data_IF_725804399644
#
_entry.id   IF_725804399644
#
_cell.length_a   1.000
_cell.length_b   1.000
_cell.length_c   1.000
_cell.angle_alpha   90.00
_cell.angle_beta   90.00
_cell.angle_gamma   90.00
#
_symmetry.space_group_name_H-M   'P 1'
#
loop_
_entity.id
_entity.type
_entity.pdbx_description
1 polymer ?
#
# COMPACT_ATOMS: atom_id res chain seq x y z
N UNK A 1 -18.58 76.54 25.30
CA UNK A 1 -19.25 77.35 27.10
C UNK A 1 -18.39 76.12 28.31
N UNK A 2 -17.21 76.52 28.92
CA UNK A 2 -16.97 76.48 29.93
C UNK A 2 -18.14 75.97 31.10
N UNK A 3 -18.43 75.08 31.69
CA UNK A 3 -16.80 74.58 32.85
C UNK A 3 -17.31 73.39 34.20
N UNK A 4 -16.10 73.03 34.39
CA UNK A 4 -15.84 72.14 35.45
C UNK A 4 -17.34 71.57 36.54
N UNK A 5 -17.02 70.84 36.63
CA UNK A 5 -17.46 70.53 38.63
C UNK A 5 -16.50 68.97 38.53
N UNK A 6 -15.54 69.27 40.13
CA UNK A 6 -14.66 68.24 40.40
C UNK A 6 -16.01 67.86 41.48
N UNK A 7 -15.73 66.44 41.80
CA UNK A 7 -15.71 65.81 42.81
C UNK A 7 -14.38 65.03 43.18
N UNK A 8 -13.23 65.80 44.11
CA UNK A 8 -12.42 65.03 44.64
C UNK A 8 -12.99 63.80 45.70
N UNK A 9 -13.15 62.82 45.59
CA UNK A 9 -12.93 61.06 46.36
C UNK A 9 -11.77 61.23 46.70
N UNK A 10 -11.15 61.36 48.09
CA UNK A 10 -10.80 60.95 48.67
C UNK A 10 -10.03 59.77 49.24
N UNK A 11 -9.22 58.92 48.15
CA UNK A 11 -9.06 57.83 48.30
C UNK A 11 -7.47 57.76 49.47
N UNK A 12 -8.28 56.80 50.46
CA UNK A 12 -7.46 56.34 51.66
C UNK A 12 -5.67 55.60 51.22
N UNK A 13 -4.85 56.65 51.73
CA UNK A 13 -3.68 55.96 51.79
C UNK A 13 -3.24 54.70 51.70
N UNK A 14 -4.18 53.88 52.50
CA UNK A 14 -3.78 52.34 52.49
C UNK A 14 -4.18 51.92 51.14
N UNK A 15 -5.26 52.21 50.42
CA UNK A 15 -5.67 51.40 48.99
C UNK A 15 -4.36 52.06 47.57
N UNK A 16 -3.78 52.56 47.77
CA UNK A 16 -3.05 53.22 46.79
C UNK A 16 -1.49 52.24 47.07
N UNK A 17 -1.45 51.44 48.08
CA UNK A 17 -0.47 50.46 48.35
C UNK A 17 -0.38 49.18 47.61
N UNK A 18 -1.62 48.91 47.32
CA UNK A 18 -1.87 47.14 46.49
C UNK A 18 -1.66 47.32 44.95
N UNK A 19 -1.09 48.52 44.06
CA UNK A 19 -1.46 48.24 42.85
C UNK A 19 0.31 48.56 42.45
N UNK A 20 0.98 48.53 43.32
CA UNK A 20 2.33 48.77 43.20
C UNK A 20 3.44 47.35 43.56
N UNK A 21 2.97 46.25 43.73
CA UNK A 21 3.63 44.98 44.04
C UNK A 21 4.08 44.07 42.86
N UNK A 22 4.20 44.60 41.78
CA UNK A 22 4.33 43.64 40.63
C UNK A 22 5.33 44.62 39.40
N UNK A 23 6.02 46.06 40.14
CA UNK A 23 6.28 46.38 38.91
C UNK A 23 8.07 45.28 38.81
N UNK A 24 8.50 44.82 38.17
CA UNK A 24 9.67 44.38 37.82
C UNK A 24 9.81 45.48 36.85
N UNK A 25 10.92 46.47 37.40
CA UNK A 25 11.72 47.00 36.90
C UNK A 25 12.95 46.65 36.58
N UNK A 26 13.56 46.07 35.35
CA UNK A 26 14.52 45.90 34.70
C UNK A 26 15.27 46.97 34.06
N UNK A 27 16.53 47.01 35.13
CA UNK A 27 17.56 48.14 34.65
C UNK A 27 18.82 47.16 33.69
N UNK A 28 18.58 47.66 32.40
CA UNK A 28 19.78 47.23 31.22
C UNK A 28 21.16 48.28 31.41
N UNK A 29 22.14 47.53 31.63
CA UNK A 29 23.67 47.47 30.98
C UNK A 29 24.41 46.49 31.25
N UNK A 30 24.00 45.05 30.76
CA UNK A 30 24.74 44.33 29.82
C UNK A 30 26.62 43.71 30.12
N UNK A 31 26.83 42.75 30.70
CA UNK A 31 27.86 42.16 29.67
C UNK A 31 26.84 40.45 29.55
N UNK A 32 27.24 40.98 27.76
CA UNK A 32 26.78 39.86 27.24
C UNK A 32 27.83 38.68 27.21
N UNK A 33 27.22 37.61 28.29
CA UNK A 33 28.19 36.56 28.46
C UNK A 33 28.07 35.70 27.34
N UNK A 34 28.53 34.94 26.30
CA UNK A 34 27.91 34.20 25.59
C UNK A 34 27.72 32.94 26.61
N UNK A 35 26.21 32.42 25.79
CA UNK A 35 25.38 31.62 27.10
C UNK A 35 26.42 30.09 26.39
N UNK A 36 27.68 29.77 26.78
CA UNK A 36 28.31 28.71 27.31
C UNK A 36 27.22 27.08 27.11
N UNK A 37 27.01 26.41 26.22
CA UNK A 37 26.13 24.95 26.67
C UNK A 37 27.07 24.60 27.64
N UNK A 38 26.79 24.21 28.52
CA UNK A 38 27.40 22.82 29.63
C UNK A 38 27.02 21.61 28.76
N UNK A 39 28.03 20.57 28.78
CA UNK A 39 28.55 19.66 28.53
C UNK A 39 27.26 18.65 28.50
N UNK A 40 26.45 19.02 30.14
CA UNK A 40 25.55 18.09 30.64
C UNK A 40 24.26 18.44 29.88
N UNK A 41 23.85 19.83 29.58
CA UNK A 41 22.83 20.42 29.05
C UNK A 41 22.81 19.41 27.49
N UNK A 42 23.95 19.88 26.46
CA UNK A 42 24.17 19.03 25.30
C UNK A 42 23.99 17.68 25.25
N UNK A 43 24.92 17.10 26.31
CA UNK A 43 24.06 15.91 26.49
C UNK A 43 22.51 15.18 26.73
N UNK A 44 22.11 16.08 28.17
CA UNK A 44 20.44 15.73 28.27
C UNK A 44 19.72 16.30 27.05
N UNK A 45 19.82 17.26 26.28
CA UNK A 45 19.35 17.58 25.13
C UNK A 45 19.33 16.59 24.05
N UNK A 46 20.45 15.93 23.61
CA UNK A 46 20.47 14.48 22.57
C UNK A 46 20.22 13.32 23.13
N UNK A 47 20.01 13.23 24.60
CA UNK A 47 19.54 11.71 24.70
C UNK A 47 18.08 11.95 24.18
N UNK A 48 16.82 13.08 25.25
CA UNK A 48 15.79 13.19 24.42
C UNK A 48 15.59 13.15 23.18
N UNK A 49 16.68 13.96 22.44
CA UNK A 49 16.78 13.76 20.61
C UNK A 49 16.03 12.41 20.52
N UNK A 50 17.24 11.82 20.70
CA UNK A 50 17.16 10.57 20.42
C UNK A 50 15.70 10.02 20.82
N UNK A 51 15.91 9.80 22.20
CA UNK A 51 14.26 8.92 22.36
C UNK A 51 12.83 9.28 21.04
N UNK A 52 13.23 11.40 21.22
CA UNK A 52 11.92 11.42 20.42
C UNK A 52 11.99 11.28 18.60
N UNK A 53 13.05 10.64 18.31
CA UNK A 53 12.99 10.92 16.85
C UNK A 53 12.86 8.79 16.70
N UNK A 54 12.85 7.97 17.94
CA UNK A 54 13.03 6.70 17.66
C UNK A 54 11.54 6.37 17.07
N UNK A 55 10.36 7.11 17.70
CA UNK A 55 9.10 6.91 17.24
C UNK A 55 8.39 6.93 15.73
N UNK A 56 8.98 8.46 15.25
CA UNK A 56 8.68 8.41 14.14
C UNK A 56 9.22 7.45 13.02
N UNK A 57 10.68 7.48 13.31
CA UNK A 57 11.33 6.27 12.63
C UNK A 57 10.74 4.82 12.50
N UNK A 58 10.00 4.82 13.64
CA UNK A 58 9.50 2.84 12.91
C UNK A 58 8.24 3.46 12.98
N UNK A 59 7.37 4.36 12.62
CA UNK A 59 6.44 4.70 12.05
C UNK A 59 6.67 4.33 10.42
N UNK A 60 7.75 5.09 10.26
CA UNK A 60 8.04 5.03 9.04
C UNK A 60 8.87 4.00 8.14
N UNK A 61 8.92 3.23 9.19
CA UNK A 61 9.67 1.97 8.62
C UNK A 61 8.12 0.92 8.64
N UNK A 62 7.40 0.85 9.40
CA UNK A 62 5.80 0.44 9.10
C UNK A 62 5.18 0.84 7.88
N UNK A 63 5.20 2.29 7.88
CA UNK A 63 4.71 2.70 6.57
C UNK A 63 5.18 2.23 5.17
N UNK A 64 6.08 1.97 5.26
CA UNK A 64 6.83 2.02 4.06
C UNK A 64 6.88 0.15 3.48
N UNK A 65 6.91 -0.80 5.13
CA UNK A 65 6.38 -2.07 4.98
C UNK A 65 5.17 -2.83 4.32
N UNK A 66 4.49 -1.59 4.65
CA UNK A 66 2.71 -1.51 4.37
C UNK A 66 2.55 -0.51 2.66
N UNK A 67 3.60 -0.01 2.27
CA UNK A 67 3.20 0.39 1.01
C UNK A 67 3.84 -0.31 -0.42
N UNK A 68 4.69 -1.63 0.48
CA UNK A 68 5.38 -2.45 -0.89
C UNK A 68 4.49 -3.65 -0.21
N UNK A 69 3.48 -4.22 0.85
CA UNK A 69 3.05 -4.74 0.45
C UNK A 69 1.19 -4.33 -0.32
N UNK A 70 0.87 -3.29 -0.21
CA UNK A 70 -0.31 -2.80 -0.80
C UNK A 70 0.33 -3.04 -2.85
N UNK A 71 1.62 -2.25 -2.98
CA UNK A 71 1.71 -2.18 -4.64
C UNK A 71 1.75 -3.97 -4.90
N UNK A 72 2.26 -4.93 -4.18
CA UNK A 72 2.76 -6.22 -4.54
C UNK A 72 1.32 -6.72 -4.95
N UNK A 73 0.12 -6.32 -3.54
CA UNK A 73 -1.27 -6.59 -3.67
C UNK A 73 -2.16 -6.67 -5.31
N UNK A 74 -1.87 -4.84 -5.62
CA UNK A 74 -2.32 -4.65 -6.73
C UNK A 74 -1.50 -4.97 -7.78
N UNK A 75 -0.19 -5.17 -7.67
CA UNK A 75 -0.05 -6.27 -8.99
C UNK A 75 -0.43 -7.51 -9.03
N UNK A 76 -1.07 -8.25 -8.36
CA UNK A 76 -0.97 -9.48 -7.91
C UNK A 76 -2.48 -9.48 -8.66
N UNK A 77 -3.63 -8.49 -8.08
CA UNK A 77 -4.78 -8.30 -8.95
C UNK A 77 -4.81 -8.10 -9.98
N UNK A 78 -4.21 -7.51 -10.59
CA UNK A 78 -3.57 -7.64 -12.36
C UNK A 78 -3.95 -8.37 -12.88
N UNK A 79 -2.43 -8.83 -12.38
CA UNK A 79 -1.99 -10.39 -12.77
C UNK A 79 -3.26 -11.64 -12.92
N UNK A 80 -4.18 -11.57 -12.02
CA UNK A 80 -4.94 -12.73 -11.59
C UNK A 80 -6.72 -11.83 -12.52
N UNK A 81 -6.48 -10.56 -12.99
CA UNK A 81 -7.74 -10.19 -13.72
C UNK A 81 -7.06 -10.73 -15.52
N UNK A 82 -5.54 -10.22 -15.70
CA UNK A 82 -5.47 -10.62 -17.43
C UNK A 82 -5.70 -11.89 -17.67
N UNK A 83 -5.72 -13.02 -16.58
CA UNK A 83 -5.58 -14.17 -16.39
C UNK A 83 -7.18 -15.12 -17.41
N UNK A 84 -8.09 -14.32 -16.21
CA UNK A 84 -9.27 -14.29 -16.33
C UNK A 84 -9.84 -13.81 -18.08
N UNK A 85 -9.53 -12.25 -18.18
CA UNK A 85 -9.45 -12.28 -19.59
C UNK A 85 -9.05 -12.92 -20.57
N UNK A 86 -7.78 -13.91 -20.18
CA UNK A 86 -7.61 -14.64 -21.33
C UNK A 86 -8.12 -15.71 -21.47
N UNK A 87 -9.01 -16.08 -20.27
CA UNK A 87 -9.79 -17.54 -20.59
C UNK A 87 -11.55 -16.88 -21.35
N UNK A 88 -11.64 -15.48 -21.03
CA UNK A 88 -12.93 -14.90 -21.56
C UNK A 88 -12.21 -14.98 -23.00
N UNK A 89 -11.45 -14.42 -23.39
CA UNK A 89 -11.03 -14.12 -24.86
C UNK A 89 -10.79 -15.49 -25.63
N UNK A 90 -10.49 -16.34 -25.19
CA UNK A 90 -10.22 -17.59 -25.69
C UNK A 90 -11.64 -18.66 -26.17
N UNK A 91 -12.59 -17.86 -24.73
CA UNK A 91 -14.25 -18.54 -25.40
C UNK A 91 -14.74 -17.95 -26.09
N UNK A 92 -14.69 -16.73 -26.14
CA UNK A 92 -14.94 -15.39 -27.21
C UNK A 92 -14.50 -15.82 -28.75
N UNK A 93 -13.19 -16.21 -29.15
CA UNK A 93 -12.37 -16.78 -30.03
C UNK A 93 -13.50 -17.68 -30.53
N UNK A 94 -13.35 -18.74 -29.81
CA UNK A 94 -14.43 -20.05 -30.14
C UNK A 94 -15.05 -19.91 -30.59
N UNK A 95 -16.27 -19.34 -30.01
CA UNK A 95 -17.52 -18.66 -30.65
C UNK A 95 -17.65 -18.04 -32.17
N UNK A 96 -16.49 -16.87 -32.47
CA UNK A 96 -16.37 -16.25 -33.22
C UNK A 96 -15.68 -17.63 -34.51
N UNK A 97 -15.73 -18.30 -34.53
CA UNK A 97 -15.02 -20.09 -34.79
C UNK A 97 -15.79 -20.79 -35.23
N UNK A 98 -17.11 -20.89 -34.39
CA UNK A 98 -17.92 -22.05 -34.37
C UNK A 98 -17.41 -23.06 -33.74
N UNK A 99 -16.52 -23.16 -32.97
CA UNK A 99 -15.44 -24.44 -32.06
C UNK A 99 -16.63 -24.26 -30.51
N UNK A 100 -16.56 -25.49 -30.16
CA UNK A 100 -16.95 -25.29 -28.73
C UNK A 100 -16.07 -24.44 -27.45
N UNK A 101 -16.81 -23.91 -26.86
CA UNK A 101 -16.07 -22.31 -26.34
C UNK A 101 -15.72 -22.95 -25.44
N UNK A 102 -14.58 -23.68 -25.10
CA UNK A 102 -13.40 -24.15 -23.77
C UNK A 102 -12.56 -25.06 -25.00
N UNK A 103 -12.52 -24.90 -26.08
CA UNK A 103 -11.72 -25.84 -27.21
C UNK A 103 -9.98 -24.46 -26.88
N UNK A 104 -9.09 -25.43 -26.74
CA UNK A 104 -7.96 -25.16 -26.17
C UNK A 104 -7.59 -24.66 -25.14
N UNK A 105 -8.35 -25.03 -24.08
CA UNK A 105 -8.16 -25.04 -22.26
C UNK A 105 -8.16 -26.10 -21.75
N UNK A 106 -8.65 -27.19 -22.32
CA UNK A 106 -8.20 -28.61 -21.69
C UNK A 106 -7.17 -29.17 -20.62
N UNK A 107 -6.12 -28.54 -21.28
CA UNK A 107 -4.94 -29.13 -20.11
C UNK A 107 -5.56 -27.89 -18.87
N UNK A 108 -6.27 -26.84 -18.95
CA UNK A 108 -6.63 -25.87 -17.58
C UNK A 108 -7.62 -26.34 -17.07
N UNK A 109 -8.18 -27.43 -17.30
CA UNK A 109 -9.24 -28.06 -17.33
C UNK A 109 -8.76 -28.94 -15.83
N UNK A 110 -9.61 -28.81 -14.58
CA UNK A 110 -9.01 -29.35 -13.26
C UNK A 110 -7.38 -29.64 -12.99
N UNK A 111 -6.70 -28.73 -13.44
CA UNK A 111 -5.05 -28.78 -13.53
C UNK A 111 -5.26 -27.76 -13.69
N UNK A 112 -3.69 -27.16 -13.16
CA UNK A 112 -2.92 -25.65 -12.79
C UNK A 112 -2.70 -25.34 -14.13
N UNK A 113 -2.65 -24.21 -15.05
CA UNK A 113 -2.28 -23.45 -15.85
C UNK A 113 -1.49 -22.47 -15.69
N UNK A 114 -0.14 -22.19 -16.30
CA UNK A 114 0.41 -20.61 -16.06
C UNK A 114 -0.14 -19.97 -17.78
N UNK A 115 -0.67 -18.70 -17.48
CA UNK A 115 -1.11 -17.99 -18.90
C UNK A 115 0.13 -17.15 -19.24
N UNK A 116 0.40 -17.07 -20.44
CA UNK A 116 1.35 -15.91 -21.29
C UNK A 116 0.35 -15.03 -21.95
N UNK A 117 0.15 -14.30 -21.85
CA UNK A 117 -0.94 -12.81 -22.36
C UNK A 117 -0.02 -12.53 -23.56
N UNK A 118 1.26 -12.13 -23.58
CA UNK A 118 1.64 -11.83 -24.71
C UNK A 118 1.76 -12.40 -26.15
N UNK A 119 1.93 -13.46 -25.35
CA UNK A 119 2.31 -15.08 -26.97
C UNK A 119 0.77 -15.54 -26.93
N UNK A 120 -0.44 -15.18 -26.02
CA UNK A 120 -1.61 -15.58 -26.04
C UNK A 120 -2.02 -17.30 -25.56
N UNK A 121 -1.04 -17.48 -25.00
CA UNK A 121 -0.83 -19.11 -24.34
C UNK A 121 -0.66 -19.22 -23.47
N UNK A 122 -0.83 -20.57 -23.15
CA UNK A 122 -1.06 -20.94 -21.89
C UNK A 122 -0.16 -22.16 -21.68
N UNK A 123 0.26 -22.59 -20.78
CA UNK A 123 1.06 -23.93 -19.99
C UNK A 123 0.36 -24.20 -18.66
N UNK A 124 0.41 -26.42 -19.01
CA UNK A 124 -0.38 -26.62 -17.67
C UNK A 124 1.28 -26.73 -16.53
N UNK A 125 0.49 -26.85 -15.59
CA UNK A 125 1.94 -26.59 -14.24
C UNK A 125 1.26 -27.82 -13.03
N UNK A 126 1.12 -29.06 -13.34
CA UNK A 126 0.36 -29.71 -12.98
C UNK A 126 0.46 -30.01 -10.97
N UNK A 127 1.66 -29.84 -10.63
CA UNK A 127 2.56 -29.59 -9.19
C UNK A 127 2.54 -28.18 -8.93
N UNK A 128 3.47 -27.61 -9.73
CA UNK A 128 3.58 -26.18 -9.04
C UNK A 128 3.60 -24.97 -10.58
N UNK A 129 3.02 -24.34 -10.50
CA UNK A 129 3.32 -23.15 -11.39
C UNK A 129 4.58 -22.05 -11.13
N UNK A 130 5.59 -22.26 -12.85
CA UNK A 130 7.01 -21.41 -12.34
C UNK A 130 6.60 -20.09 -12.25
N UNK A 131 7.51 -19.12 -11.44
CA UNK A 131 7.48 -17.42 -11.23
C UNK A 131 7.15 -16.92 -12.82
N UNK A 132 6.29 -16.38 -12.54
CA UNK A 132 6.44 -15.23 -14.22
C UNK A 132 7.60 -14.32 -14.17
N UNK A 133 7.74 -14.52 -15.76
CA UNK A 133 8.75 -13.13 -15.77
C UNK A 133 8.58 -12.17 -16.26
N UNK A 134 9.32 -11.34 -16.44
CA UNK A 134 9.45 -10.04 -16.41
C UNK A 134 10.30 -9.67 -17.83
N UNK A 135 9.75 -9.35 -19.10
CA UNK A 135 10.52 -9.55 -20.30
C UNK A 135 11.39 -8.26 -20.21
N UNK A 136 12.48 -8.19 -20.47
CA UNK A 136 13.46 -6.72 -20.79
C UNK A 136 13.29 -5.84 -21.56
N UNK A 137 12.57 -6.79 -22.54
CA UNK A 137 11.77 -5.69 -24.22
C UNK A 137 11.07 -5.14 -23.89
N UNK A 138 9.72 -5.71 -23.34
CA UNK A 138 8.79 -4.82 -23.52
C UNK A 138 8.14 -4.62 -21.85
N UNK A 139 8.80 -4.88 -20.46
CA UNK A 139 8.56 -4.84 -19.14
C UNK A 139 7.64 -5.83 -18.89
N UNK A 140 6.86 -6.44 -19.71
CA UNK A 140 5.40 -7.11 -19.31
C UNK A 140 5.60 -8.70 -18.71
N UNK A 141 4.75 -8.96 -17.92
CA UNK A 141 5.00 -10.24 -17.32
C UNK A 141 4.49 -11.20 -18.65
N UNK A 142 5.12 -12.46 -18.36
CA UNK A 142 5.44 -13.80 -19.51
C UNK A 142 6.24 -14.74 -18.84
N UNK A 143 5.64 -15.55 -19.45
CA UNK A 143 6.48 -17.58 -18.89
C UNK A 143 7.28 -17.70 -19.68
N UNK A 144 7.67 -17.28 -20.92
CA UNK A 144 8.99 -17.46 -22.02
C UNK A 144 10.30 -17.16 -21.51
N UNK A 145 10.17 -16.08 -20.79
CA UNK A 145 11.91 -14.75 -21.35
C UNK A 145 11.59 -14.02 -20.26
N UNK A 146 13.25 -13.59 -19.72
CA UNK A 146 13.18 -12.35 -18.94
C UNK A 146 13.87 -13.02 -17.34
N UNK A 147 13.56 -11.86 -16.48
CA UNK A 147 13.89 -11.88 -15.34
C UNK A 147 12.68 -12.43 -14.08
N UNK A 148 12.95 -13.69 -13.48
CA UNK A 148 11.74 -14.40 -12.47
C UNK A 148 11.13 -13.19 -11.64
N UNK A 149 10.38 -13.21 -11.62
CA UNK A 149 9.44 -11.55 -10.76
C UNK A 149 9.62 -12.79 -9.06
N UNK A 150 8.54 -12.24 -8.23
CA UNK A 150 8.17 -12.44 -7.06
C UNK A 150 7.11 -13.39 -7.30
N UNK A 151 6.21 -13.07 -8.43
CA UNK A 151 4.77 -13.72 -8.45
C UNK A 151 4.73 -14.74 -9.14
N UNK A 152 3.87 -15.67 -8.70
CA UNK A 152 3.38 -17.39 -9.14
C UNK A 152 1.83 -16.87 -9.44
N UNK A 153 1.24 -17.75 -10.71
CA UNK A 153 0.21 -17.57 -10.94
C UNK A 153 -0.29 -19.06 -11.43
N UNK A 154 -1.46 -18.94 -10.69
CA UNK A 154 -2.06 -20.40 -11.25
C UNK A 154 -3.30 -20.22 -11.65
N UNK A 155 -4.04 -20.71 -12.77
CA UNK A 155 -5.66 -20.83 -13.41
C UNK A 155 -5.79 -22.21 -13.51
N UNK A 156 -7.16 -22.61 -12.88
CA UNK A 156 -7.62 -23.23 -12.88
C UNK A 156 -9.36 -23.41 -13.13
N UNK A 157 -9.86 -24.15 -14.23
CA UNK A 157 -11.11 -24.22 -14.78
C UNK A 157 -11.78 -25.88 -14.24
N UNK A 158 -12.51 -25.47 -12.98
CA UNK A 158 -13.39 -26.23 -12.63
C UNK A 158 -15.22 -26.43 -13.36
N UNK A 159 -15.24 -27.70 -13.70
CA UNK A 159 -16.86 -27.81 -13.99
C UNK A 159 -17.47 -27.43 -13.02
N UNK A 160 -18.73 -26.57 -12.68
CA UNK A 160 -20.12 -26.81 -11.85
C UNK A 160 -20.85 -28.02 -11.62
N UNK A 161 -20.73 -28.68 -10.78
CA UNK A 161 -21.46 -29.66 -10.73
C UNK A 161 -23.01 -29.65 -11.31
N UNK A 162 -23.84 -30.38 -11.92
CA UNK A 162 -25.23 -30.52 -12.60
C UNK A 162 -25.36 -29.65 -13.82
N UNK A 163 -24.42 -28.91 -14.29
CA UNK A 163 -24.42 -28.47 -15.37
C UNK A 163 -23.10 -27.97 -16.26
N UNK A 164 -23.03 -28.37 -18.05
CA UNK A 164 -22.22 -28.36 -18.33
C UNK A 164 -21.98 -27.13 -19.14
N UNK A 165 -22.95 -26.00 -19.13
CA UNK A 165 -22.97 -24.35 -19.35
C UNK A 165 -22.21 -23.98 -19.01
N UNK A 166 -21.63 -23.98 -17.51
CA UNK A 166 -21.17 -23.09 -16.65
C UNK A 166 -19.66 -23.94 -15.96
N UNK A 167 -18.81 -23.11 -16.56
CA UNK A 167 -17.62 -23.81 -15.92
C UNK A 167 -16.90 -22.27 -14.51
N UNK A 168 -16.18 -22.45 -13.13
CA UNK A 168 -15.78 -21.83 -12.41
C UNK A 168 -14.00 -21.41 -13.18
N UNK A 169 -13.69 -20.27 -13.39
CA UNK A 169 -12.42 -19.73 -13.40
C UNK A 169 -11.66 -19.12 -12.27
N UNK A 170 -10.59 -19.85 -11.64
CA UNK A 170 -10.27 -19.93 -10.46
C UNK A 170 -8.40 -19.52 -10.65
N UNK A 171 -8.49 -18.11 -10.41
CA UNK A 171 -6.79 -17.68 -10.43
C UNK A 171 -6.56 -17.38 -8.83
N UNK A 172 -5.30 -17.92 -8.85
CA UNK A 172 -4.67 -17.75 -8.00
C UNK A 172 -2.87 -16.82 -8.30
N UNK A 173 -2.86 -15.74 -7.55
CA UNK A 173 -2.20 -15.39 -7.58
C UNK A 173 -0.82 -15.64 -6.23
N UNK A 174 0.07 -15.82 -5.69
CA UNK A 174 1.33 -15.86 -4.54
C UNK A 174 2.73 -15.51 -4.85
N UNK A 175 2.75 -14.79 -3.84
CA UNK A 175 4.11 -14.16 -4.05
C UNK A 175 4.36 -13.98 -2.26
N UNK A 176 6.10 -13.57 -2.09
CA UNK A 176 6.85 -13.75 -0.60
C UNK A 176 6.80 -12.14 -0.49
N UNK A 177 6.47 -11.78 0.57
CA UNK A 177 6.78 -10.70 1.28
C UNK A 177 7.09 -9.89 2.51
N UNK A 178 8.37 -9.68 2.57
CA UNK A 178 9.38 -9.68 3.81
C UNK A 178 8.87 -11.17 4.72
N UNK A 179 9.63 -11.98 3.96
CA UNK A 179 9.45 -13.96 4.45
C UNK A 179 8.26 -13.91 4.43
N UNK A 180 6.99 -13.21 4.31
CA UNK A 180 5.47 -14.01 4.46
C UNK A 180 4.90 -14.50 3.28
N UNK A 181 5.12 -15.66 2.98
CA UNK A 181 3.13 -16.30 2.19
C UNK A 181 2.63 -15.50 1.88
N UNK A 182 2.48 -14.69 0.90
CA UNK A 182 0.57 -14.18 0.54
C UNK A 182 0.19 -14.47 -0.62
N UNK A 183 -1.03 -14.62 -0.75
CA UNK A 183 -1.96 -15.32 -1.96
C UNK A 183 -2.89 -14.21 -1.93
N UNK A 184 -3.19 -13.84 -3.52
CA UNK A 184 -4.34 -13.07 -3.90
C UNK A 184 -5.15 -13.97 -4.80
N UNK A 185 -7.07 -14.40 -4.71
CA UNK A 185 -7.82 -15.30 -5.15
C UNK A 185 -9.06 -14.51 -6.20
N UNK A 186 -9.09 -14.82 -6.94
CA UNK A 186 -10.32 -14.10 -7.93
C UNK A 186 -11.05 -15.19 -8.79
N UNK A 187 -12.28 -15.97 -8.06
CA UNK A 187 -13.21 -16.95 -8.96
C UNK A 187 -14.38 -16.42 -9.98
N UNK A 188 -13.95 -16.53 -10.77
CA UNK A 188 -15.48 -15.87 -12.03
C UNK A 188 -15.69 -17.11 -12.57
N UNK A 189 -17.17 -17.14 -12.65
CA UNK A 189 -18.13 -18.12 -13.12
C UNK A 189 -18.30 -17.39 -14.73
N UNK A 190 -17.43 -18.56 -15.87
CA UNK A 190 -17.96 -18.51 -17.16
C UNK A 190 -19.20 -19.33 -17.27
N UNK A 191 -19.99 -18.67 -18.78
CA UNK A 191 -21.45 -19.52 -19.13
C UNK A 191 -20.88 -20.03 -20.32
N UNK A 192 -21.44 -20.87 -21.08
CA UNK A 192 -21.83 -21.14 -21.99
C UNK A 192 -23.25 -20.04 -22.58
N UNK A 193 -23.32 -18.99 -23.47
CA UNK A 193 -24.40 -18.65 -23.46
C UNK A 193 -24.80 -18.24 -25.03
N UNK A 194 -24.68 -20.00 -25.74
CA UNK A 194 -24.96 -19.93 -26.74
C UNK A 194 -25.73 -21.22 -27.49
#
# INVERSE_FOLDING_TARGET
MNIFSSSRGFTSVSEQRRENLFSWRASAAEAKAPRAFTLIETFVATSVLLVTLAAPLSIAAQSLRSAYYARDQVTAFYLAQEAVEYVQAKRDQNYLAGTPWLSGLDECIDTSCNVDFPAFDHEACPTTCPALLISDQTGLFNIETGTPSVFTRAVKITAVPGTSEEVSVTVTVSWVSAGISRQFQIAENLFDWL
#
